data_IF_347224413392
#
_entry.id   IF_347224413392
#
_cell.length_a   1.000
_cell.length_b   1.000
_cell.length_c   1.000
_cell.angle_alpha   90.00
_cell.angle_beta   90.00
_cell.angle_gamma   90.00
#
_symmetry.space_group_name_H-M   'P 1'
#
loop_
_entity.id
_entity.type
_entity.pdbx_description
1 polymer ?
#
# COMPACT_ATOMS: atom_id res chain seq x y z
N UNK A 1 16.05 -9.42 -0.12
CA UNK A 1 16.06 -10.41 -0.44
C UNK A 1 14.07 -11.03 -1.09
N UNK A 2 13.61 -9.85 -1.31
CA UNK A 2 12.44 -10.13 -1.97
C UNK A 2 12.20 -9.84 -2.98
N UNK A 3 12.67 -10.24 -4.34
CA UNK A 3 12.92 -9.83 -5.44
C UNK A 3 11.99 -9.53 -6.43
N UNK A 4 10.94 -9.94 -6.30
CA UNK A 4 9.90 -9.88 -7.52
C UNK A 4 9.35 -8.73 -7.71
N UNK A 5 8.72 -7.85 -6.47
CA UNK A 5 8.61 -6.77 -6.71
C UNK A 5 9.27 -5.52 -7.28
N UNK A 6 10.81 -5.45 -7.11
CA UNK A 6 11.89 -4.67 -7.56
C UNK A 6 11.73 -4.51 -8.85
N UNK A 7 11.44 -6.15 -9.86
CA UNK A 7 11.96 -6.42 -11.42
C UNK A 7 10.48 -6.34 -11.54
N UNK A 8 9.59 -5.95 -11.45
CA UNK A 8 7.97 -5.92 -11.67
C UNK A 8 7.94 -4.39 -11.78
N UNK A 9 8.45 -3.58 -10.84
CA UNK A 9 8.62 -2.16 -11.03
C UNK A 9 8.69 -1.48 -12.22
N UNK A 10 10.55 -1.78 -12.19
CA UNK A 10 11.21 -1.64 -13.81
C UNK A 10 10.48 -2.13 -14.88
N UNK A 11 9.68 -3.43 -15.00
CA UNK A 11 9.03 -3.67 -15.83
C UNK A 11 7.79 -2.82 -16.08
N UNK A 12 6.81 -2.29 -15.03
CA UNK A 12 6.01 -1.30 -15.11
C UNK A 12 6.27 -0.27 -15.57
N UNK A 13 7.80 0.40 -15.14
CA UNK A 13 8.27 1.60 -15.24
C UNK A 13 8.49 1.62 -17.29
N UNK A 14 9.05 0.91 -17.91
CA UNK A 14 9.31 0.48 -19.29
C UNK A 14 8.16 0.22 -19.95
N UNK A 15 6.87 -0.74 -19.11
CA UNK A 15 5.50 -1.15 -19.86
C UNK A 15 4.58 0.65 -20.45
N UNK A 16 4.94 1.51 -19.22
CA UNK A 16 4.15 2.81 -19.06
C UNK A 16 4.80 3.67 -19.82
N UNK A 17 5.95 4.34 -19.91
CA UNK A 17 6.68 4.78 -21.10
C UNK A 17 6.91 4.24 -22.63
N UNK A 18 7.07 3.18 -22.35
CA UNK A 18 6.72 2.71 -24.23
C UNK A 18 5.21 2.59 -24.69
N UNK A 19 4.39 2.03 -23.81
CA UNK A 19 3.15 2.70 -24.44
C UNK A 19 1.99 3.97 -24.30
N UNK A 20 2.85 4.65 -23.50
CA UNK A 20 2.39 6.14 -23.39
C UNK A 20 1.91 6.58 -25.15
N UNK A 21 1.08 7.10 -25.41
CA UNK A 21 0.50 7.33 -27.07
C UNK A 21 0.29 6.19 -28.12
N UNK A 22 0.38 5.05 -27.77
CA UNK A 22 0.39 3.97 -28.08
C UNK A 22 -1.29 3.54 -27.68
N UNK A 23 -1.31 3.23 -26.90
CA UNK A 23 -2.32 2.43 -26.04
C UNK A 23 -3.67 3.61 -25.06
N UNK A 24 -4.58 3.63 -25.57
CA UNK A 24 -5.42 5.14 -24.82
C UNK A 24 -5.79 4.49 -23.74
N UNK A 25 -5.59 3.08 -23.15
CA UNK A 25 -6.08 3.26 -21.54
C UNK A 25 -4.81 3.90 -21.12
N UNK A 26 -3.24 3.25 -20.95
CA UNK A 26 -2.26 3.75 -20.29
C UNK A 26 -1.55 4.73 -20.69
N UNK A 27 -2.24 5.58 -22.09
CA UNK A 27 -2.26 7.16 -22.11
C UNK A 27 -3.13 8.35 -21.14
N UNK A 28 -4.20 7.47 -20.64
CA UNK A 28 -5.18 8.07 -19.99
C UNK A 28 -4.69 7.88 -18.83
N UNK A 29 -4.39 6.74 -18.40
CA UNK A 29 -4.06 6.80 -16.99
C UNK A 29 -2.96 7.76 -16.73
N UNK A 30 -1.70 7.98 -17.21
CA UNK A 30 -0.69 8.59 -17.18
C UNK A 30 -1.34 10.16 -17.00
N UNK A 31 -1.76 10.81 -18.07
CA UNK A 31 -2.43 12.04 -18.07
C UNK A 31 -3.46 11.78 -17.09
N UNK A 32 -4.56 11.18 -16.28
CA UNK A 32 -4.93 11.84 -15.18
C UNK A 32 -4.18 11.24 -13.78
N UNK A 33 -3.00 10.83 -13.84
CA UNK A 33 -2.36 10.36 -12.42
C UNK A 33 -1.21 10.64 -12.37
N UNK A 34 -0.03 11.23 -11.27
CA UNK A 34 1.09 11.15 -11.06
C UNK A 34 1.44 10.35 -10.33
N UNK A 35 1.86 9.24 -11.23
CA UNK A 35 2.61 7.71 -11.05
C UNK A 35 4.21 8.22 -10.25
N UNK A 36 4.18 7.22 -8.74
CA UNK A 36 5.72 7.46 -8.41
C UNK A 36 5.96 6.07 -7.94
N UNK A 37 6.77 5.54 -8.64
CA UNK A 37 7.44 4.03 -8.09
C UNK A 37 8.64 4.29 -7.45
N UNK A 38 8.86 3.22 -6.28
CA UNK A 38 10.13 3.06 -5.74
C UNK A 38 10.69 1.63 -5.93
N UNK A 39 11.37 1.12 -6.94
CA UNK A 39 11.94 -0.06 -7.29
C UNK A 39 12.49 -0.96 -5.91
N UNK A 40 12.73 0.00 -5.20
CA UNK A 40 13.89 -0.80 -3.94
C UNK A 40 13.88 0.32 -2.93
N UNK A 41 13.60 -0.41 -1.87
CA UNK A 41 13.10 1.02 -0.50
C UNK A 41 14.50 0.44 0.43
N UNK A 42 15.32 -0.96 0.26
CA UNK A 42 16.56 -1.66 0.81
C UNK A 42 17.38 -2.32 -0.19
N UNK A 43 17.81 -1.38 -1.21
CA UNK A 43 18.95 -1.58 -1.80
C UNK A 43 20.51 -2.25 -0.95
N UNK A 44 20.68 -2.57 0.18
CA UNK A 44 21.35 -2.74 0.63
C UNK A 44 21.08 -4.09 0.93
N UNK A 45 20.15 -4.39 1.34
CA UNK A 45 20.06 -5.88 1.61
C UNK A 45 19.37 -6.82 1.09
N UNK A 46 19.68 -6.08 -0.51
CA UNK A 46 19.03 -6.49 -1.78
C UNK A 46 20.49 -7.09 -2.58
N UNK A 47 21.53 -6.38 -2.33
CA UNK A 47 23.09 -6.44 -2.64
C UNK A 47 23.66 -7.67 -1.95
N UNK A 48 23.68 -7.45 -0.28
CA UNK A 48 23.93 -8.45 -0.04
C UNK A 48 23.70 -9.60 0.09
N UNK A 49 22.90 -10.07 -0.67
CA UNK A 49 22.23 -11.62 -1.25
C UNK A 49 23.59 -12.31 -2.47
N UNK A 50 24.01 -12.95 -1.89
CA UNK A 50 25.23 -13.83 -2.81
C UNK A 50 24.41 -15.05 -3.54
N UNK A 51 23.75 -15.91 -2.54
CA UNK A 51 23.18 -17.23 -2.84
C UNK A 51 21.79 -16.51 -3.05
N UNK A 52 21.09 -16.80 -3.92
CA UNK A 52 19.53 -16.09 -4.04
C UNK A 52 18.87 -17.64 -3.45
N UNK A 53 17.43 -17.43 -2.96
CA UNK A 53 16.95 -18.39 -2.10
C UNK A 53 15.49 -18.53 -2.05
N UNK A 54 14.58 -19.69 -1.93
CA UNK A 54 13.51 -19.20 -1.86
C UNK A 54 12.82 -18.67 -0.27
N UNK A 55 13.35 -19.12 0.74
CA UNK A 55 13.55 -18.84 2.26
C UNK A 55 13.89 -17.91 2.83
N UNK A 56 15.19 -18.77 3.09
CA UNK A 56 15.97 -17.83 3.91
C UNK A 56 17.45 -17.31 3.16
N UNK A 57 17.85 -15.98 3.24
CA UNK A 57 19.30 -15.38 3.20
C UNK A 57 18.97 -13.90 3.82
N UNK A 58 20.12 -13.97 4.28
CA UNK A 58 21.03 -12.45 4.89
C UNK A 58 20.34 -11.80 3.52
N UNK A 59 19.70 -10.48 3.79
CA UNK A 59 19.51 -9.49 3.15
C UNK A 59 18.01 -9.27 3.04
N UNK A 60 17.24 -9.27 4.24
CA UNK A 60 15.72 -9.13 4.60
C UNK A 60 15.98 -8.10 5.17
N UNK A 61 16.88 -7.59 6.09
CA UNK A 61 16.93 -6.31 7.18
C UNK A 61 17.89 -5.34 5.92
N UNK A 62 17.81 -4.24 6.32
CA UNK A 62 18.71 -3.01 6.05
C UNK A 62 20.12 -3.56 6.53
N UNK A 63 21.33 -2.63 6.70
CA UNK A 63 22.92 -2.60 6.74
C UNK A 63 23.22 -2.47 8.46
N UNK A 64 22.00 -2.14 8.88
CA UNK A 64 21.99 -2.23 10.62
C UNK A 64 21.22 -3.39 11.16
N UNK A 65 20.75 -4.55 9.89
CA UNK A 65 20.03 -5.56 10.50
C UNK A 65 18.47 -5.07 11.18
N UNK A 66 17.97 -4.25 10.99
CA UNK A 66 17.06 -3.63 11.22
C UNK A 66 15.53 -3.89 10.36
N UNK A 67 14.60 -4.96 10.38
CA UNK A 67 13.76 -5.21 9.56
C UNK A 67 12.38 -3.62 9.32
N UNK A 68 13.07 -3.29 8.20
CA UNK A 68 12.30 -1.90 7.53
C UNK A 68 10.60 -2.05 7.84
N UNK A 69 10.21 -3.02 7.41
CA UNK A 69 8.55 -3.67 7.87
C UNK A 69 8.41 -3.78 9.15
N UNK A 70 8.88 -3.66 10.31
CA UNK A 70 8.54 -3.31 11.43
C UNK A 70 9.17 -1.86 12.30
N UNK A 71 9.47 -0.90 11.21
CA UNK A 71 10.53 0.26 11.74
C UNK A 71 9.87 1.75 12.30
N UNK A 72 8.44 0.99 11.46
CA UNK A 72 7.62 2.78 11.29
C UNK A 72 6.87 2.70 12.85
N UNK A 73 6.72 4.65 13.00
CA UNK A 73 5.85 4.12 14.60
C UNK A 73 4.44 3.58 13.85
N UNK A 74 3.85 3.08 15.39
CA UNK A 74 3.01 2.31 15.36
C UNK A 74 2.01 2.78 16.28
N UNK A 75 0.64 3.09 16.12
CA UNK A 75 -0.52 3.24 16.36
C UNK A 75 -1.30 2.84 17.63
N UNK A 76 -0.83 1.20 17.76
CA UNK A 76 -1.82 0.60 18.89
C UNK A 76 -0.37 0.65 20.01
N UNK A 77 0.64 0.18 20.21
CA UNK A 77 1.90 0.30 20.99
C UNK A 77 2.66 0.85 20.41
N UNK A 78 3.52 1.52 21.59
CA UNK A 78 4.99 2.19 21.79
C UNK A 78 6.01 1.51 20.58
N UNK A 79 6.32 1.92 19.44
CA UNK A 79 7.63 1.33 18.41
C UNK A 79 8.80 2.11 19.32
N UNK A 80 9.77 1.36 20.16
CA UNK A 80 11.01 2.35 20.39
C UNK A 80 11.98 1.95 19.35
N UNK A 81 12.15 1.23 18.51
CA UNK A 81 13.25 0.51 17.04
C UNK A 81 14.15 2.15 16.93
N UNK A 82 15.44 1.66 17.01
CA UNK A 82 15.91 3.20 16.36
C UNK A 82 15.56 3.24 14.88
N UNK A 83 14.93 4.89 14.25
CA UNK A 83 14.50 4.95 13.24
C UNK A 83 15.49 4.70 12.04
N UNK A 84 15.55 4.05 11.27
CA UNK A 84 16.69 3.45 10.20
C UNK A 84 16.73 4.79 8.96
N UNK A 85 17.57 4.83 8.32
CA UNK A 85 17.76 5.80 7.57
C UNK A 85 16.80 5.57 6.15
N UNK A 86 16.18 4.80 6.14
CA UNK A 86 15.21 4.34 4.83
C UNK A 86 13.88 4.65 4.96
N UNK A 87 13.49 4.27 6.62
CA UNK A 87 12.11 4.70 7.20
C UNK A 87 11.89 6.38 7.45
N UNK A 88 12.85 7.03 7.63
CA UNK A 88 13.14 8.34 7.95
C UNK A 88 12.54 8.95 6.39
N UNK A 89 13.57 8.59 5.40
CA UNK A 89 13.61 9.18 4.33
C UNK A 89 11.67 8.72 3.46
N UNK A 90 11.44 7.74 3.71
CA UNK A 90 9.80 7.38 3.59
C UNK A 90 9.06 8.33 4.15
N UNK A 91 9.00 8.28 5.37
CA UNK A 91 8.04 9.07 6.50
C UNK A 91 8.47 10.84 5.79
N UNK A 92 9.60 11.11 5.34
CA UNK A 92 9.76 12.48 4.76
C UNK A 92 9.39 13.12 3.67
N UNK A 93 9.53 11.57 2.88
CA UNK A 93 8.79 11.46 0.97
C UNK A 93 7.36 11.63 1.33
N UNK A 94 6.78 10.85 2.34
CA UNK A 94 5.32 10.93 2.77
C UNK A 94 4.91 12.09 2.70
N UNK A 95 5.50 12.92 3.45
CA UNK A 95 5.41 14.18 3.53
C UNK A 95 5.10 15.45 2.85
N UNK A 96 6.15 15.04 1.44
CA UNK A 96 6.31 16.41 0.49
C UNK A 96 5.07 16.33 -1.09
N UNK A 97 4.31 15.35 -0.61
CA UNK A 97 2.69 15.02 -1.74
C UNK A 97 1.63 14.96 -0.95
N UNK A 98 0.53 14.70 -1.60
CA UNK A 98 -0.37 14.42 -1.32
C UNK A 98 -0.27 13.29 -1.57
N UNK A 99 0.04 12.00 -1.36
CA UNK A 99 -0.34 10.57 -1.93
C UNK A 99 -1.71 10.18 -1.41
N UNK A 100 -2.54 9.50 -2.37
CA UNK A 100 -3.74 8.84 -1.94
C UNK A 100 -3.93 7.58 -1.95
N UNK A 101 -3.33 6.71 -2.67
CA UNK A 101 -3.13 5.31 -2.51
C UNK A 101 -1.71 4.91 -3.12
N UNK A 102 -1.74 3.75 -2.24
CA UNK A 102 -0.33 2.77 -2.36
C UNK A 102 -0.29 1.49 -2.24
N UNK A 103 0.73 0.75 -2.88
CA UNK A 103 0.82 -1.05 -2.24
C UNK A 103 2.39 -0.61 -2.06
N UNK A 104 3.00 -1.74 -1.11
CA UNK A 104 4.36 -1.75 -1.05
C UNK A 104 4.32 -3.14 -1.14
N UNK A 105 5.44 -3.70 -1.64
CA UNK A 105 5.87 -5.50 -2.68
C UNK A 105 6.55 -6.07 -2.10
N UNK A 106 6.54 -7.41 -1.84
CA UNK A 106 6.63 -8.17 -0.88
C UNK A 106 6.67 -9.69 -1.51
N UNK A 107 7.59 -10.67 -1.16
CA UNK A 107 7.74 -12.22 -1.32
C UNK A 107 8.11 -12.83 -0.52
N UNK A 108 7.52 -13.86 -0.21
CA UNK A 108 7.05 -14.71 0.69
C UNK A 108 5.57 -15.45 1.17
N UNK A 109 4.55 -14.79 0.25
CA UNK A 109 3.14 -15.40 0.16
C UNK A 109 2.88 -15.16 -1.29
N UNK A 110 1.45 -15.39 -1.39
CA UNK A 110 0.65 -15.05 -2.50
C UNK A 110 -0.91 -14.39 -2.69
N UNK A 111 -0.48 -13.61 -1.77
CA UNK A 111 -2.07 -12.74 -0.74
C UNK A 111 -1.72 -11.01 -0.76
N UNK A 112 -3.34 -10.54 -1.28
CA UNK A 112 -2.94 -8.69 -1.06
C UNK A 112 -3.31 -8.51 0.54
N UNK A 113 -2.45 -7.96 1.40
CA UNK A 113 -2.76 -8.07 2.34
C UNK A 113 -3.23 -6.49 3.08
N UNK A 114 -4.57 -6.73 3.61
CA UNK A 114 -4.95 -5.21 3.81
C UNK A 114 -4.89 -4.77 5.32
N UNK A 115 -4.96 -3.15 5.49
CA UNK A 115 -4.92 -3.03 7.00
C UNK A 115 -6.15 -3.23 7.79
N UNK A 116 -6.04 -3.72 9.20
CA UNK A 116 -4.74 -2.78 10.16
C UNK A 116 -3.85 -4.76 10.23
N UNK A 117 -2.38 -3.81 9.89
CA UNK A 117 -1.43 -4.99 10.45
C UNK A 117 -1.22 -5.12 11.95
N UNK A 118 -1.23 -4.41 12.57
CA UNK A 118 -1.71 -4.38 14.35
C UNK A 118 -2.74 -4.30 14.52
N UNK A 119 -3.74 -4.26 15.82
CA UNK A 119 -4.33 -4.02 16.82
C UNK A 119 -4.40 -4.32 17.92
N UNK A 120 -5.54 -3.23 18.84
CA UNK A 120 -6.10 -3.24 20.08
C UNK A 120 -7.68 -3.94 20.22
N UNK A 121 -7.50 -4.34 21.46
CA UNK A 121 -9.28 -4.47 21.80
C UNK A 121 -9.76 -3.90 21.09
N UNK A 122 -10.00 -2.93 21.42
CA UNK A 122 -10.94 -1.87 20.77
C UNK A 122 -11.22 -1.68 18.76
N UNK A 123 -10.30 -2.43 18.19
CA UNK A 123 -9.98 -2.78 16.47
C UNK A 123 -10.40 -4.18 16.44
N UNK A 124 -11.06 -4.99 17.43
CA UNK A 124 -11.40 -6.34 16.98
C UNK A 124 -10.85 -7.29 17.05
N UNK A 125 -9.24 -7.08 17.94
CA UNK A 125 -8.59 -8.14 18.77
C UNK A 125 -9.26 -9.41 19.29
N UNK A 126 -9.89 -9.63 19.59
CA UNK A 126 -10.94 -10.01 20.24
C UNK A 126 -11.50 -11.28 19.43
N UNK A 127 -11.71 -10.77 18.27
CA UNK A 127 -12.27 -11.89 16.44
C UNK A 127 -11.28 -12.38 16.08
N UNK A 128 -9.80 -12.07 16.42
CA UNK A 128 -8.89 -12.51 15.17
C UNK A 128 -8.54 -10.81 14.20
N UNK A 129 -9.26 -10.45 14.30
CA UNK A 129 -9.30 -9.08 12.75
C UNK A 129 -9.05 -7.50 13.61
N UNK A 130 -8.30 -6.91 12.51
CA UNK A 130 -8.15 -5.09 13.11
C UNK A 130 -8.70 -4.40 11.58
N UNK A 131 -10.18 -4.02 12.12
CA UNK A 131 -10.68 -3.19 11.40
C UNK A 131 -10.15 -1.65 10.83
N UNK A 132 -10.34 -0.90 9.84
CA UNK A 132 -9.86 0.49 9.61
C UNK A 132 -11.83 1.31 9.66
N UNK A 133 -11.76 1.98 9.78
CA UNK A 133 -13.14 3.30 9.23
C UNK A 133 -13.51 2.54 8.00
N UNK A 134 -12.40 2.20 6.68
CA UNK A 134 -12.54 2.37 5.60
C UNK A 134 -12.27 0.30 5.27
N UNK A 135 -12.64 -0.79 5.97
CA UNK A 135 -12.72 -1.72 5.39
C UNK A 135 -12.75 -2.57 4.04
N UNK A 136 -14.50 -1.75 3.96
CA UNK A 136 -14.96 -2.05 2.64
C UNK A 136 -14.05 -1.57 1.24
N UNK A 137 -13.55 -0.41 1.26
CA UNK A 137 -12.45 -0.04 0.56
C UNK A 137 -11.55 -0.88 0.55
N UNK A 138 -10.64 -0.99 1.44
CA UNK A 138 -9.61 -2.12 1.62
C UNK A 138 -9.65 -3.40 0.92
N UNK A 139 -10.84 -4.04 1.56
CA UNK A 139 -11.22 -5.30 0.69
C UNK A 139 -11.48 -4.97 -0.49
N UNK A 140 -11.88 -4.09 -1.22
CA UNK A 140 -12.41 -3.77 -2.56
C UNK A 140 -10.99 -3.76 -3.13
N UNK A 141 -9.92 -2.63 -2.54
CA UNK A 141 -8.92 -2.37 -2.99
C UNK A 141 -7.85 -3.96 -3.38
N UNK A 142 -7.48 -4.81 -2.12
CA UNK A 142 -6.83 -5.51 -2.06
C UNK A 142 -7.60 -6.65 -3.12
N UNK A 143 -8.88 -6.79 -3.35
CA UNK A 143 -9.34 -7.43 -4.30
C UNK A 143 -9.59 -7.18 -5.76
N UNK A 144 -9.12 -5.91 -6.17
CA UNK A 144 -9.04 -5.17 -7.37
C UNK A 144 -7.14 -5.83 -7.65
N UNK A 145 -6.33 -5.96 -7.05
CA UNK A 145 -5.66 -6.44 -7.76
C UNK A 145 -5.68 -8.24 -7.49
N UNK A 146 -5.84 -8.73 -6.48
CA UNK A 146 -5.76 -10.24 -6.42
C UNK A 146 -6.67 -10.86 -7.85
N UNK A 147 -8.04 -10.32 -7.89
CA UNK A 147 -9.26 -10.89 -8.85
C UNK A 147 -8.26 -10.80 -10.20
N UNK A 148 -7.36 -10.08 -10.78
CA UNK A 148 -6.80 -9.92 -11.54
C UNK A 148 -5.26 -10.60 -11.90
N UNK A 149 -4.90 -11.53 -10.99
CA UNK A 149 -3.94 -12.11 -10.72
C UNK A 149 -4.40 -13.56 -10.60
N UNK A 150 -4.45 -14.34 -11.62
CA UNK A 150 -4.92 -15.92 -12.01
C UNK A 150 -4.43 -16.92 -10.18
N UNK A 151 -3.21 -16.66 -10.10
CA UNK A 151 -2.65 -17.67 -9.20
C UNK A 151 -3.43 -16.86 -7.95
N UNK A 152 -2.81 -15.89 -7.59
CA UNK A 152 -3.13 -15.09 -6.02
C UNK A 152 -4.62 -15.71 -5.90
N UNK A 153 -5.64 -14.75 -6.45
CA UNK A 153 -7.11 -15.25 -6.27
C UNK A 153 -7.46 -16.73 -5.97
N UNK A 154 -6.40 -17.67 -6.33
CA UNK A 154 -6.82 -19.08 -6.15
C UNK A 154 -6.85 -19.54 -4.48
N UNK A 155 -5.95 -18.42 -3.82
CA UNK A 155 -5.49 -18.16 -2.74
C UNK A 155 -5.00 -19.54 -1.87
N UNK A 156 -4.74 -20.63 -2.63
CA UNK A 156 -3.87 -22.02 -2.22
C UNK A 156 -2.25 -22.18 -2.85
N UNK A 157 -1.82 -21.55 -3.37
CA UNK A 157 -0.95 -21.21 -4.57
C UNK A 157 0.63 -21.77 -3.65
N UNK A 158 0.74 -21.23 -2.38
CA UNK A 158 1.90 -21.65 -1.66
C UNK A 158 1.73 -22.82 -1.02
N UNK A 159 2.46 -23.65 -1.34
CA UNK A 159 2.53 -25.28 -0.28
C UNK A 159 3.29 -24.48 1.02
N UNK A 160 2.42 -25.38 2.31
CA UNK A 160 2.76 -25.57 3.23
C UNK A 160 2.67 -23.92 4.06
N UNK A 161 2.12 -22.91 3.34
CA UNK A 161 1.82 -21.63 3.76
C UNK A 161 -0.33 -21.96 3.94
N UNK A 162 -0.54 -20.49 4.66
CA UNK A 162 -1.59 -20.28 5.06
C UNK A 162 -2.39 -19.89 4.26
N UNK A 163 -3.60 -20.73 3.24
CA UNK A 163 -4.64 -20.39 2.38
C UNK A 163 -5.79 -19.23 2.44
N UNK A 164 -5.81 -18.07 1.59
CA UNK A 164 -6.05 -17.08 1.72
C UNK A 164 -7.17 -16.82 0.75
N UNK A 165 -8.36 -17.21 0.99
CA UNK A 165 -9.73 -17.24 0.35
C UNK A 165 -10.02 -15.85 -0.93
N UNK A 166 -10.09 -15.99 -1.44
CA UNK A 166 -9.98 -14.92 -3.03
C UNK A 166 -8.38 -14.03 -3.13
N UNK A 167 -7.73 -14.70 -2.61
CA UNK A 167 -6.32 -13.94 -2.53
C UNK A 167 -5.98 -12.98 -1.67
N UNK A 168 -7.10 -12.42 -0.70
CA UNK A 168 -7.12 -10.99 -0.08
C UNK A 168 -7.05 -12.22 1.99
N UNK A 169 -6.31 -10.87 2.55
CA UNK A 169 -6.43 -11.13 4.40
C UNK A 169 -6.53 -9.64 4.44
N UNK A 170 -6.85 -9.41 6.03
CA UNK A 170 -6.43 -8.76 6.57
C UNK A 170 -5.13 -8.87 7.04
N UNK A 171 -4.47 -7.93 7.94
CA UNK A 171 -3.29 -7.99 8.25
C UNK A 171 -2.88 -8.74 9.36
N UNK A 172 -3.58 -8.45 10.66
CA UNK A 172 -3.72 -8.36 11.63
C UNK A 172 -4.22 -10.38 11.40
N UNK A 173 -5.37 -10.12 10.72
CA UNK A 173 -5.93 -12.06 10.31
C UNK A 173 -5.21 -13.11 10.56
N UNK A 174 -3.94 -12.45 9.83
CA UNK A 174 -3.27 -12.95 9.04
C UNK A 174 -1.76 -13.25 9.87
N UNK A 175 -0.92 -12.31 10.72
CA UNK A 175 -0.33 -12.33 12.11
C UNK A 175 -0.19 -10.65 12.25
N UNK A 176 -0.47 -10.59 13.83
CA UNK A 176 0.05 -8.78 14.15
C UNK A 176 1.60 -8.78 13.23
N UNK A 177 1.42 -7.43 12.85
CA UNK A 177 2.43 -6.74 12.67
C UNK A 177 2.52 -5.61 13.02
N UNK A 178 3.88 -4.92 13.88
CA UNK A 178 3.50 -3.98 14.70
C UNK A 178 4.80 -3.25 13.83
N UNK A 179 4.52 -1.84 14.02
CA UNK A 179 5.30 -0.99 13.17
C UNK A 179 6.10 -0.79 11.61
N UNK A 180 4.54 -1.02 10.76
CA UNK A 180 4.52 -1.38 9.49
C UNK A 180 4.41 0.05 8.66
N UNK A 181 4.53 -0.02 7.38
CA UNK A 181 4.64 1.01 6.69
C UNK A 181 3.00 1.08 6.28
N UNK A 182 2.60 -0.35 5.92
CA UNK A 182 1.39 -0.36 5.78
C UNK A 182 0.25 0.79 6.54
N UNK A 183 0.36 0.48 8.06
CA UNK A 183 -0.65 1.03 8.75
C UNK A 183 0.08 2.32 8.99
N UNK A 184 1.21 2.91 8.73
CA UNK A 184 1.91 4.09 8.77
C UNK A 184 1.70 5.05 7.92
N UNK A 185 1.13 4.45 6.85
CA UNK A 185 0.70 5.90 5.68
C UNK A 185 -0.63 5.68 5.47
N UNK A 186 -1.74 4.79 6.77
CA UNK A 186 -3.31 5.06 6.23
C UNK A 186 -3.82 5.94 7.99
N UNK A 187 -2.46 5.86 8.99
CA UNK A 187 -2.44 6.73 9.98
C UNK A 187 -2.47 8.47 9.59
N UNK A 188 -0.71 8.39 9.53
CA UNK A 188 -0.19 9.40 9.39
C UNK A 188 -0.25 10.06 8.43
N UNK A 189 0.10 9.45 7.01
CA UNK A 189 0.40 10.00 5.73
C UNK A 189 -1.06 10.21 5.09
N UNK A 190 -2.22 10.01 5.68
CA UNK A 190 -3.37 9.90 4.77
C UNK A 190 -3.98 9.49 3.58
N UNK A 191 -2.44 8.10 3.19
CA UNK A 191 -2.45 7.82 2.37
C UNK A 191 -2.80 6.19 2.24
N UNK A 192 -3.51 5.37 1.26
CA UNK A 192 -4.60 4.09 1.38
C UNK A 192 -3.35 3.21 0.97
N UNK A 193 -2.75 2.28 1.72
CA UNK A 193 -1.58 1.15 1.45
C UNK A 193 -1.78 -0.09 1.75
N UNK A 194 -1.62 -0.70 0.60
CA UNK A 194 -1.88 -2.48 0.66
C UNK A 194 -0.27 -3.08 1.01
N UNK A 195 -0.41 -4.21 1.18
CA UNK A 195 0.94 -5.30 0.92
C UNK A 195 0.75 -6.19 0.27
N UNK A 196 1.18 -6.38 -0.84
CA UNK A 196 1.40 -7.13 -2.14
C UNK A 196 2.04 -7.93 -1.67
N UNK A 197 1.92 -9.24 -1.49
CA UNK A 197 2.87 -10.67 -1.92
C UNK A 197 2.92 -10.90 -2.74
N UNK A 198 4.00 -11.42 -3.94
CA UNK A 198 3.91 -11.85 -4.92
C UNK A 198 4.18 -12.83 -5.80
N UNK A 199 5.15 -13.54 -4.50
CA UNK A 199 5.93 -15.01 -4.92
C UNK A 199 6.21 -15.56 -3.66
N UNK A 200 5.32 -17.10 -3.71
CA UNK A 200 6.00 -18.15 -2.89
C UNK A 200 7.03 -18.29 -1.97
N UNK A 201 7.90 -18.02 -3.38
CA UNK A 201 9.91 -17.73 -3.82
C UNK A 201 9.73 -16.66 -3.54
N UNK A 202 10.94 -16.19 -2.56
CA UNK A 202 11.00 -14.92 -1.91
C UNK A 202 11.97 -13.90 -3.14
N UNK A 203 13.64 -15.13 -4.00
CA UNK A 203 13.82 -14.68 -4.40
C UNK A 203 14.08 -15.93 -5.98
N UNK A 204 13.29 -15.95 -6.52
CA UNK A 204 13.59 -16.96 -7.70
C UNK A 204 13.98 -16.37 -8.74
N UNK A 205 14.78 -17.75 -9.41
CA UNK A 205 15.50 -17.42 -10.83
C UNK A 205 14.71 -16.42 -11.59
N UNK A 206 15.93 -15.85 -12.57
CA UNK A 206 15.71 -14.69 -13.44
C UNK A 206 14.74 -15.24 -14.51
N UNK A 207 14.84 -16.34 -15.04
CA UNK A 207 14.07 -17.42 -16.49
C UNK A 207 12.35 -16.93 -15.90
N UNK A 208 12.13 -16.80 -14.53
CA UNK A 208 10.58 -16.93 -14.46
C UNK A 208 10.19 -15.32 -14.61
N UNK A 209 11.01 -14.39 -14.34
CA UNK A 209 10.73 -12.77 -14.20
C UNK A 209 9.38 -12.57 -15.11
N UNK A 210 9.51 -12.96 -16.96
CA UNK A 210 8.43 -12.91 -17.53
C UNK A 210 7.14 -13.44 -16.98
N UNK A 211 7.32 -14.60 -16.41
CA UNK A 211 5.81 -15.23 -15.90
C UNK A 211 5.49 -14.45 -14.81
N UNK A 212 5.99 -14.02 -13.66
CA UNK A 212 5.76 -12.63 -13.12
C UNK A 212 5.27 -11.54 -13.68
N UNK A 213 5.90 -10.99 -14.21
CA UNK A 213 5.37 -9.74 -15.27
C UNK A 213 4.03 -9.61 -15.84
N UNK A 214 3.52 -11.11 -16.42
CA UNK A 214 2.72 -11.66 -17.55
C UNK A 214 1.23 -11.91 -15.93
N UNK A 215 1.99 -12.13 -15.09
CA UNK A 215 0.75 -12.47 -13.97
C UNK A 215 0.22 -11.49 -13.32
N UNK A 216 1.13 -10.34 -13.05
CA UNK A 216 1.47 -9.43 -12.27
C UNK A 216 0.30 -7.87 -13.32
N UNK A 217 0.64 -7.71 -14.62
CA UNK A 217 0.65 -6.55 -15.19
C UNK A 217 -0.65 -6.16 -15.15
N UNK A 218 -1.86 -7.05 -15.39
CA UNK A 218 -3.08 -6.82 -15.61
C UNK A 218 -3.50 -6.07 -14.27
N UNK A 219 -3.23 -6.89 -12.73
CA UNK A 219 -3.23 -6.27 -11.49
C UNK A 219 -2.44 -5.13 -10.76
N UNK A 220 -1.31 -4.64 -11.54
CA UNK A 220 -1.04 -3.46 -11.48
C UNK A 220 -1.65 -2.34 -11.90
N UNK A 221 -2.18 -2.47 -13.47
CA UNK A 221 -2.49 -1.57 -13.94
C UNK A 221 -4.03 -1.49 -13.65
N UNK A 222 -4.67 -2.19 -12.92
CA UNK A 222 -5.99 -2.27 -11.86
C UNK A 222 -5.41 -1.88 -11.12
N UNK A 223 -4.89 -1.92 -10.22
CA UNK A 223 -4.45 -1.14 -8.65
C UNK A 223 -4.40 0.23 -8.69
N UNK A 224 -3.87 0.35 -9.70
CA UNK A 224 -3.51 2.47 -9.86
C UNK A 224 -4.82 2.88 -10.16
N UNK A 225 -5.23 2.39 -11.19
CA UNK A 225 -6.78 2.71 -11.88
C UNK A 225 -7.70 3.34 -10.02
N UNK A 226 -7.19 2.31 -9.78
CA UNK A 226 -8.39 2.48 -7.93
C UNK A 226 -7.90 4.18 -7.22
N UNK A 227 -6.77 4.67 -7.54
CA UNK A 227 -7.02 6.09 -6.72
C UNK A 227 -7.88 7.00 -7.51
N UNK A 228 -8.82 6.68 -8.34
CA UNK A 228 -9.70 7.69 -8.46
C UNK A 228 -11.38 7.04 -8.24
N UNK A 229 -11.13 5.95 -7.10
CA UNK A 229 -12.24 5.77 -6.64
C UNK A 229 -12.59 7.18 -5.60
N UNK A 230 -14.22 7.05 -5.61
CA UNK A 230 -14.87 8.02 -4.50
C UNK A 230 -14.60 9.68 -5.02
N UNK A 231 -14.32 10.40 -4.29
CA UNK A 231 -14.73 12.44 -4.33
C UNK A 231 -13.54 12.59 -4.18
N UNK A 232 -12.63 13.90 -4.34
CA UNK A 232 -11.81 14.74 -4.26
C UNK A 232 -12.72 16.07 -4.80
N UNK A 233 -11.79 17.01 -4.10
CA UNK A 233 -12.37 18.75 -4.17
C UNK A 233 -11.56 19.35 -3.67
N UNK A 234 -11.54 20.76 -3.73
CA UNK A 234 -11.06 21.92 -2.68
C UNK A 234 -11.87 22.26 -1.60
N UNK A 235 -11.42 22.89 -0.52
CA UNK A 235 -12.47 23.34 0.41
C UNK A 235 -11.81 25.25 0.45
N UNK A 236 -12.73 26.17 -0.07
CA UNK A 236 -12.49 27.66 -0.18
C UNK A 236 -13.16 28.60 1.03
N UNK A 237 -12.30 29.23 1.46
CA UNK A 237 -13.47 30.71 1.84
C UNK A 237 -13.97 31.28 1.15
N UNK A 238 -15.45 32.20 1.53
CA UNK A 238 -16.14 33.13 1.15
C UNK A 238 -15.22 33.97 0.26
N UNK A 239 -13.96 34.02 -0.22
CA UNK A 239 -13.63 34.88 -0.88
C UNK A 239 -12.65 34.03 -1.99
N UNK A 240 -13.18 32.84 -1.84
CA UNK A 240 -12.95 32.05 -2.97
C UNK A 240 -11.04 31.66 -2.98
N UNK A 241 -10.63 31.89 -1.70
CA UNK A 241 -9.27 31.36 -1.51
C UNK A 241 -8.98 29.88 -0.56
N UNK A 242 -8.25 29.40 -1.39
CA UNK A 242 -8.10 27.81 -0.61
C UNK A 242 -7.84 27.62 0.59
N UNK A 243 -8.58 26.77 1.67
CA UNK A 243 -8.16 26.80 2.96
C UNK A 243 -7.24 25.43 3.25
N UNK A 244 -5.99 25.28 3.76
CA UNK A 244 -5.07 23.88 4.16
C UNK A 244 -5.73 23.93 5.64
N UNK A 245 -5.53 22.65 5.75
CA UNK A 245 -5.62 21.70 7.02
C UNK A 245 -7.18 21.89 7.51
N UNK A 246 -8.16 21.67 6.54
CA UNK A 246 -9.56 21.75 7.11
C UNK A 246 -9.92 19.99 6.97
N UNK A 247 -10.35 19.67 8.05
CA UNK A 247 -10.75 18.29 8.40
C UNK A 247 -11.58 17.89 7.42
N UNK A 248 -11.62 17.11 6.65
CA UNK A 248 -12.81 16.53 5.39
C UNK A 248 -13.02 15.29 5.75
N UNK A 249 -13.82 14.37 6.13
CA UNK A 249 -13.95 13.01 6.36
C UNK A 249 -15.65 12.85 6.00
N UNK A 250 -15.80 11.65 5.99
CA UNK A 250 -17.26 10.93 5.81
C UNK A 250 -17.60 10.71 7.25
N UNK A 251 -18.91 11.21 7.67
CA UNK A 251 -19.51 11.20 9.05
C UNK A 251 -19.03 10.54 9.89
N UNK A 252 -19.69 8.80 9.30
CA UNK A 252 -19.28 7.86 10.02
C UNK A 252 -17.60 6.87 9.71
N UNK A 253 -17.04 7.80 8.99
CA UNK A 253 -15.68 7.09 9.25
C UNK A 253 -14.34 8.09 10.00
N UNK A 254 -14.73 8.13 11.18
CA UNK A 254 -13.83 8.88 11.70
C UNK A 254 -12.22 8.30 11.97
N UNK A 255 -11.37 9.20 11.35
CA UNK A 255 -9.43 8.03 11.57
C UNK A 255 -8.81 8.95 12.81
N UNK A 256 -8.09 7.55 13.27
CA UNK A 256 -7.54 7.84 14.19
C UNK A 256 -6.38 9.41 14.53
N UNK A 257 -6.18 9.51 13.26
CA UNK A 257 -5.62 11.12 13.09
C UNK A 257 -6.40 11.78 12.00
N UNK A 258 -7.57 12.80 11.92
CA UNK A 258 -8.48 13.56 11.18
C UNK A 258 -7.68 13.84 9.53
N UNK A 259 -8.41 13.47 8.72
CA UNK A 259 -7.69 13.73 7.33
C UNK A 259 -8.49 15.43 7.14
N UNK A 260 -7.24 15.78 6.32
CA UNK A 260 -7.31 17.22 6.31
C UNK A 260 -6.80 17.54 5.05
N UNK A 261 -7.50 18.58 4.67
CA UNK A 261 -7.04 19.47 2.96
C UNK A 261 -5.56 19.29 3.12
N UNK A 262 -4.76 19.59 1.64
CA UNK A 262 -3.25 20.10 1.82
C UNK A 262 -3.36 21.34 1.48
N UNK A 263 -1.82 22.00 1.51
CA UNK A 263 -1.86 23.35 1.08
C UNK A 263 -2.83 23.97 0.49
N UNK A 264 -3.25 23.12 -0.97
CA UNK A 264 -3.95 24.04 -1.72
C UNK A 264 -5.43 23.57 -1.80
N UNK A 265 -5.54 23.70 -0.46
CA UNK A 265 -7.15 23.33 0.10
C UNK A 265 -7.39 21.92 -0.38
N UNK A 266 -7.19 21.12 -1.02
CA UNK A 266 -7.55 19.57 -1.48
C UNK A 266 -7.84 18.70 -0.57
N UNK A 267 -8.74 17.85 -1.00
CA UNK A 267 -8.81 16.84 -0.72
C UNK A 267 -9.18 16.17 -1.54
N UNK A 268 -8.96 14.27 -1.06
CA UNK A 268 -8.97 12.97 -1.67
C UNK A 268 -9.54 11.81 -0.56
N UNK A 269 -11.22 11.33 -1.18
CA UNK A 269 -11.78 10.33 -0.06
C UNK A 269 -11.81 9.54 -0.99
N UNK A 270 -11.15 7.88 -0.88
CA UNK A 270 -11.34 6.84 -1.58
C UNK A 270 -12.29 5.96 -0.89
N UNK A 271 -13.49 6.20 -2.03
CA UNK A 271 -15.10 5.66 -1.10
C UNK A 271 -15.42 4.68 -2.34
N UNK A 272 -16.41 3.74 -2.07
CA UNK A 272 -16.97 3.32 -2.94
C UNK A 272 -18.51 3.47 -3.45
N UNK A 273 -19.45 3.05 -4.20
CA UNK A 273 -20.25 3.59 -4.67
C UNK A 273 -21.30 3.81 -3.74
N UNK A 274 -22.44 4.46 -2.89
CA UNK A 274 -23.00 5.08 -1.99
C UNK A 274 -23.14 6.46 -2.22
N UNK A 275 -23.78 6.79 -0.78
CA UNK A 275 -24.41 8.16 -0.46
C UNK A 275 -23.67 8.27 0.93
N UNK A 276 -23.12 9.59 1.05
CA UNK A 276 -21.95 9.85 2.23
C UNK A 276 -22.38 11.28 2.43
N UNK A 277 -22.58 12.02 3.98
CA UNK A 277 -22.59 13.15 4.51
C UNK A 277 -20.94 13.49 4.68
N UNK A 278 -20.54 14.78 4.29
CA UNK A 278 -19.11 14.85 4.58
C UNK A 278 -19.52 16.17 5.68
N UNK A 279 -18.32 15.42 6.60
CA UNK A 279 -18.44 16.51 7.51
C UNK A 279 -16.91 17.21 7.44
N UNK A 280 -16.92 18.94 7.25
CA UNK A 280 -15.94 19.73 6.77
C UNK A 280 -16.14 20.84 7.99
N UNK A 281 -14.61 21.09 8.88
CA UNK A 281 -14.91 21.39 9.59
C UNK A 281 -13.26 21.90 9.99
N UNK A 282 -12.89 23.28 11.10
CA UNK A 282 -11.32 23.52 11.34
C UNK A 282 -11.61 23.09 12.67
N UNK A 283 -10.28 22.84 13.02
CA UNK A 283 -10.14 22.47 14.24
C UNK A 283 -9.70 23.76 15.26
N UNK A 284 -10.83 23.76 16.23
CA UNK A 284 -10.35 25.34 17.04
C UNK A 284 -9.53 24.84 17.91
#
# INVERSE_FOLDING_TARGET
MQTVGRELLLHLIDYLVTNDGKDLEITRLINSTRIHIMPSMNPDGFEAVKKPDCFYTNGRENNNFYDLNRNFPDAFEFNNESRQPETVAIMEWLKTETFVLSANLHGGALVASYPFDNGVSAAGKLHSRSLTPDDDVFQYLASSYASKNVNMKKGDQCKNKMNFPNGITNGYAWYPLKGGMQDYNYIWAQCFEITLELSCCKYPREEKLPFFWDSNKASLIEYIKQVHLGIKGQVFDQKGNPLPNVIVEVQDRKHVCPYKTNKFGEYYLLLLPGSYTLNVSTQF
#
